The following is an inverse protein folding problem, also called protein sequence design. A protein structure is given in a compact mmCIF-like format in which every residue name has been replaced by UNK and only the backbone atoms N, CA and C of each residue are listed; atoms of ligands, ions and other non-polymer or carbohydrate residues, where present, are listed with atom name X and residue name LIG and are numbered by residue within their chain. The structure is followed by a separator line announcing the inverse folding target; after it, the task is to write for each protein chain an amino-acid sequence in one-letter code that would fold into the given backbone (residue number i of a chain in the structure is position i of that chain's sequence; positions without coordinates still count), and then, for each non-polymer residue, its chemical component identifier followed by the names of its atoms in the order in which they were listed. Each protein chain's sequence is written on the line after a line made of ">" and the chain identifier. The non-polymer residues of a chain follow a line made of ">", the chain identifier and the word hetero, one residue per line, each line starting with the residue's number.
data_IF_479829960777
#
_entry.id   IF_479829960777
#
_cell.length_a   1.000
_cell.length_b   1.000
_cell.length_c   1.000
_cell.angle_alpha   90.00
_cell.angle_beta   90.00
_cell.angle_gamma   90.00
#
_symmetry.space_group_name_H-M   'P 1'
#
loop_
_entity.id
_entity.type
_entity.pdbx_description
1 polymer ?
#
# COMPACT_ATOMS: atom_id res chain seq x y z
N UNK A 1 -34.71 -36.61 -14.47
CA UNK A 1 -33.63 -36.41 -15.29
C UNK A 1 -33.35 -34.84 -15.27
N UNK A 2 -34.40 -33.77 -14.40
CA UNK A 2 -34.14 -32.37 -14.73
C UNK A 2 -33.63 -31.99 -13.23
N UNK A 3 -33.95 -32.94 -12.23
CA UNK A 3 -33.46 -32.33 -10.59
C UNK A 3 -31.87 -32.69 -10.22
N UNK A 4 -31.52 -33.66 -11.12
CA UNK A 4 -30.14 -33.91 -11.09
C UNK A 4 -29.48 -33.01 -12.36
N UNK A 5 -29.59 -32.23 -13.20
CA UNK A 5 -28.91 -31.70 -14.00
C UNK A 5 -28.95 -30.23 -13.09
N UNK A 6 -30.37 -29.76 -12.63
CA UNK A 6 -30.45 -28.25 -11.46
C UNK A 6 -29.40 -28.70 -10.02
N UNK A 7 -28.78 -29.76 -9.91
CA UNK A 7 -27.89 -29.60 -8.50
C UNK A 7 -26.74 -29.59 -9.07
N UNK A 8 -26.28 -30.19 -10.31
CA UNK A 8 -25.35 -30.27 -10.43
C UNK A 8 -24.87 -28.46 -10.81
N UNK A 9 -25.67 -27.73 -11.76
CA UNK A 9 -25.89 -26.23 -11.86
C UNK A 9 -25.36 -25.29 -10.60
N UNK A 10 -26.39 -26.09 -9.47
CA UNK A 10 -26.48 -25.22 -8.24
C UNK A 10 -25.18 -25.54 -7.67
N UNK A 11 -24.31 -26.44 -7.68
CA UNK A 11 -23.06 -26.44 -7.15
C UNK A 11 -22.24 -25.96 -7.83
N UNK A 12 -22.16 -26.09 -9.25
CA UNK A 12 -20.92 -24.96 -10.09
C UNK A 12 -21.24 -23.67 -9.19
N UNK A 13 -22.41 -23.13 -9.44
CA UNK A 13 -22.99 -21.71 -9.98
C UNK A 13 -22.52 -21.46 -7.16
N UNK A 14 -22.12 -22.62 -6.66
CA UNK A 14 -22.15 -21.91 -5.34
C UNK A 14 -20.51 -21.88 -5.36
N UNK A 15 -20.01 -22.75 -6.34
CA UNK A 15 -18.14 -22.83 -6.50
C UNK A 15 -17.47 -21.37 -6.26
N UNK A 16 -18.31 -20.83 -7.72
CA UNK A 16 -17.98 -19.69 -8.08
C UNK A 16 -18.05 -18.51 -7.53
N UNK A 17 -19.54 -18.63 -6.73
CA UNK A 17 -19.84 -17.46 -5.79
C UNK A 17 -18.64 -17.71 -4.67
N UNK A 18 -18.31 -18.33 -4.06
CA UNK A 18 -17.42 -19.10 -2.98
C UNK A 18 -15.96 -18.49 -3.34
N UNK A 19 -15.30 -18.72 -4.83
CA UNK A 19 -14.39 -17.99 -5.02
C UNK A 19 -14.01 -16.75 -5.65
N UNK A 20 -15.19 -15.57 -5.86
CA UNK A 20 -15.28 -14.86 -6.14
C UNK A 20 -15.62 -13.74 -4.36
N UNK A 21 -16.15 -14.44 -3.56
CA UNK A 21 -16.21 -13.77 -2.29
C UNK A 21 -14.26 -14.01 -1.71
N UNK A 22 -13.89 -14.98 -1.74
CA UNK A 22 -12.38 -14.89 -1.75
C UNK A 22 -11.79 -13.96 -1.77
N UNK A 23 -11.70 -13.63 -3.43
CA UNK A 23 -11.22 -12.93 -4.64
C UNK A 23 -11.39 -11.41 -3.99
N UNK A 24 -12.79 -10.90 -4.13
CA UNK A 24 -13.05 -9.87 -3.07
C UNK A 24 -12.34 -9.82 -1.72
N UNK A 25 -12.39 -10.79 -1.13
CA UNK A 25 -11.68 -10.55 0.52
C UNK A 25 -10.47 -10.23 0.37
N UNK A 26 -9.44 -10.89 -0.76
CA UNK A 26 -8.20 -10.23 -1.00
C UNK A 26 -7.91 -8.85 -1.61
N UNK A 27 -8.56 -8.54 -2.20
CA UNK A 27 -8.94 -7.22 -2.81
C UNK A 27 -9.36 -6.36 -2.12
N UNK A 28 -9.84 -6.37 -0.87
CA UNK A 28 -10.43 -5.35 0.02
C UNK A 28 -9.48 -5.20 0.99
N UNK A 29 -8.25 -6.66 1.15
CA UNK A 29 -7.20 -6.94 2.06
C UNK A 29 -5.87 -5.81 1.60
N UNK A 30 -6.04 -5.96 0.32
CA UNK A 30 -4.83 -5.37 -0.30
C UNK A 30 -5.08 -3.96 -0.77
N UNK A 31 -6.08 -3.21 -0.83
CA UNK A 31 -7.16 -1.77 -1.08
C UNK A 31 -6.56 -1.30 0.53
N UNK A 32 -7.14 -2.06 1.58
CA UNK A 32 -6.34 -1.26 2.86
C UNK A 32 -5.22 -1.37 3.38
N UNK A 33 -4.45 -2.19 2.71
CA UNK A 33 -2.74 -2.13 2.87
C UNK A 33 -2.15 -1.00 2.10
N UNK A 34 -2.89 -0.78 0.86
CA UNK A 34 -2.13 0.66 -0.19
C UNK A 34 -2.95 1.87 0.55
N UNK A 35 -4.15 2.19 1.52
CA UNK A 35 -4.70 2.71 1.66
C UNK A 35 -3.98 3.36 3.08
N UNK A 36 -3.43 2.28 3.63
CA UNK A 36 -2.74 2.92 4.94
C UNK A 36 -1.16 2.61 4.86
N UNK A 37 -0.52 2.54 3.59
CA UNK A 37 0.80 2.77 3.11
C UNK A 37 0.99 4.46 2.45
N UNK A 38 -0.29 4.47 2.03
CA UNK A 38 -0.25 5.88 1.26
C UNK A 38 -0.37 7.08 2.46
N UNK A 39 -1.26 6.80 3.63
CA UNK A 39 -0.87 7.54 4.76
C UNK A 39 -0.11 7.84 5.46
N UNK A 40 1.09 6.57 5.63
CA UNK A 40 2.35 6.76 5.88
C UNK A 40 3.28 6.84 5.65
N UNK A 41 3.03 7.38 4.30
CA UNK A 41 4.05 7.93 2.86
C UNK A 41 3.76 9.55 3.04
N UNK A 42 2.41 9.88 3.39
CA UNK A 42 1.76 11.57 3.38
C UNK A 42 2.30 11.63 4.69
N UNK A 43 2.35 11.27 5.86
CA UNK A 43 2.49 11.12 7.55
C UNK A 43 4.57 11.43 7.02
N UNK A 44 5.32 10.74 6.43
CA UNK A 44 6.68 10.71 6.74
C UNK A 44 7.08 11.90 5.44
N UNK A 45 6.35 11.71 4.55
CA UNK A 45 6.90 13.46 3.60
C UNK A 45 6.65 15.19 4.30
N UNK A 46 5.14 14.25 5.10
CA UNK A 46 5.59 16.24 5.77
C UNK A 46 6.58 16.18 7.28
N UNK A 47 6.98 15.32 7.36
CA UNK A 47 8.31 15.23 8.80
C UNK A 47 9.49 15.42 7.88
N UNK A 48 9.16 15.06 6.71
CA UNK A 48 10.72 15.48 5.61
C UNK A 48 10.62 16.84 5.16
N UNK A 49 9.60 17.49 5.43
CA UNK A 49 9.30 18.58 4.71
C UNK A 49 9.58 19.53 5.98
N UNK A 50 9.26 19.51 7.02
CA UNK A 50 9.44 19.81 8.64
C UNK A 50 10.93 20.02 8.79
N UNK A 51 11.35 18.73 8.68
CA UNK A 51 13.18 18.49 8.47
C UNK A 51 14.11 19.37 7.66
N UNK A 52 13.53 19.35 6.26
CA UNK A 52 13.96 20.18 5.32
C UNK A 52 13.93 21.60 5.85
N UNK A 53 12.72 22.04 6.68
CA UNK A 53 12.51 23.56 7.21
C UNK A 53 13.13 23.70 7.82
N UNK A 54 13.73 23.08 9.16
CA UNK A 54 14.81 23.48 9.66
C UNK A 54 15.91 23.37 9.56
N UNK A 55 16.80 22.78 8.74
CA UNK A 55 17.52 22.77 7.97
C UNK A 55 17.85 24.53 7.44
N UNK A 56 16.88 24.53 6.64
CA UNK A 56 16.71 26.02 6.31
C UNK A 56 16.97 27.78 6.93
N UNK A 57 17.04 27.28 8.12
CA UNK A 57 17.09 27.84 9.64
C UNK A 57 18.43 28.55 9.96
N UNK A 58 18.93 29.74 9.84
CA UNK A 58 20.09 29.97 10.19
C UNK A 58 20.74 29.19 11.27
N UNK A 59 19.88 29.24 12.31
CA UNK A 59 20.48 28.63 13.84
C UNK A 59 20.72 27.58 13.53
N UNK A 60 20.00 26.52 12.52
CA UNK A 60 20.52 24.74 12.45
C UNK A 60 21.85 24.70 12.12
N UNK A 61 22.05 25.31 10.40
CA UNK A 61 22.68 25.16 10.12
C UNK A 61 23.96 25.90 10.22
N UNK A 62 24.28 26.76 11.15
CA UNK A 62 25.44 27.24 11.66
C UNK A 62 25.87 26.67 12.70
N UNK A 63 25.29 25.99 12.84
CA UNK A 63 25.36 24.57 14.66
C UNK A 63 25.59 23.61 13.43
N UNK A 64 26.96 22.65 13.61
CA UNK A 64 27.21 21.40 13.37
C UNK A 64 26.74 20.29 13.74
N UNK A 65 26.63 20.55 14.79
CA UNK A 65 25.91 19.24 15.90
C UNK A 65 24.38 18.92 15.48
N UNK A 66 23.82 20.31 15.23
CA UNK A 66 22.39 20.48 14.85
C UNK A 66 22.28 20.23 13.62
N UNK A 67 22.95 20.56 12.96
CA UNK A 67 22.85 20.27 11.49
C UNK A 67 23.25 18.77 11.07
N UNK A 68 24.18 17.96 11.77
CA UNK A 68 24.51 16.51 11.59
C UNK A 68 22.81 15.66 12.27
N UNK A 69 22.80 16.50 13.15
CA UNK A 69 21.53 15.42 13.81
C UNK A 69 19.83 15.56 12.89
N UNK A 70 20.04 16.83 12.43
CA UNK A 70 18.59 16.68 11.09
C UNK A 70 19.10 16.34 10.18
N UNK A 71 20.28 16.53 9.64
CA UNK A 71 20.42 15.53 8.22
C UNK A 71 20.27 13.93 8.60
N UNK A 72 20.77 13.73 9.75
CA UNK A 72 20.65 11.97 10.14
C UNK A 72 19.40 11.68 10.09
N UNK A 73 18.46 12.67 10.83
CA UNK A 73 16.64 12.19 10.91
C UNK A 73 16.23 12.23 9.56
N UNK A 74 16.47 12.87 8.37
CA UNK A 74 16.32 13.35 6.99
C UNK A 74 16.80 12.32 6.30
N UNK A 75 17.91 11.46 6.58
CA UNK A 75 18.36 10.53 5.65
C UNK A 75 17.70 9.08 6.35
N UNK A 76 17.19 8.90 7.62
CA UNK A 76 16.30 8.10 7.94
C UNK A 76 14.95 8.08 7.19
N UNK A 77 13.94 9.05 7.45
CA UNK A 77 13.24 9.61 6.82
C UNK A 77 12.84 8.94 5.91
N UNK A 78 14.38 9.79 4.65
CA UNK A 78 13.71 8.89 3.05
C UNK A 78 14.00 7.79 3.13
N UNK A 79 14.48 6.91 3.77
CA UNK A 79 15.14 5.35 3.71
C UNK A 79 13.64 5.15 4.36
N UNK A 80 12.89 5.56 5.02
CA UNK A 80 11.04 4.64 5.74
C UNK A 80 10.34 5.25 4.79
N UNK A 81 11.20 6.42 3.10
CA UNK A 81 9.64 6.81 2.21
C UNK A 81 10.08 5.48 1.37
N UNK A 82 11.26 5.38 1.06
CA UNK A 82 11.67 4.39 0.27
C UNK A 82 11.39 2.79 0.65
N UNK A 83 11.17 2.28 1.41
CA UNK A 83 10.66 1.14 1.57
C UNK A 83 8.97 1.09 1.96
N UNK A 84 8.89 2.28 2.35
CA UNK A 84 6.55 2.44 2.38
C UNK A 84 6.60 2.39 0.49
N UNK A 85 7.27 3.46 -0.06
CA UNK A 85 7.07 3.56 -1.48
C UNK A 85 7.02 2.28 -2.12
N UNK A 86 7.68 1.26 -2.09
CA UNK A 86 8.52 -0.06 -2.45
C UNK A 86 7.44 -1.14 -2.29
N UNK A 87 6.63 -0.95 -1.03
CA UNK A 87 5.45 -1.81 -0.26
C UNK A 87 3.84 -1.34 -1.18
N UNK A 88 3.80 -0.18 -1.40
CA UNK A 88 2.92 0.75 -1.99
C UNK A 88 2.94 0.26 -3.36
N UNK A 89 4.16 -0.09 -3.90
CA UNK A 89 4.09 -0.39 -5.39
C UNK A 89 3.74 -1.65 -5.49
N UNK A 90 4.19 -2.98 -4.50
CA UNK A 90 3.93 -3.95 -4.61
C UNK A 90 2.63 -4.33 -4.56
N UNK A 91 2.07 -4.03 -3.71
CA UNK A 91 0.70 -3.80 -3.39
C UNK A 91 -0.23 -3.25 -4.44
N UNK A 92 -0.06 -2.57 -4.71
CA UNK A 92 -0.49 -1.96 -5.88
C UNK A 92 -0.61 -2.78 -7.62
N UNK A 93 0.69 -3.56 -7.82
CA UNK A 93 0.64 -4.66 -8.55
C UNK A 93 0.14 -5.43 -8.27
N UNK A 94 -0.02 -5.79 -7.16
CA UNK A 94 -1.16 -7.42 -6.67
C UNK A 94 -2.47 -6.83 -7.14
N UNK A 95 -3.12 -5.73 -6.83
CA UNK A 95 -4.73 -5.45 -7.16
C UNK A 95 -4.47 -5.13 -8.74
N UNK A 96 -3.46 -4.53 -9.31
CA UNK A 96 -3.97 -5.14 -10.61
C UNK A 96 -4.07 -6.34 -11.37
N UNK A 97 -3.03 -7.08 -10.85
CA UNK A 97 -2.95 -8.77 -11.13
C UNK A 97 -4.49 -9.14 -10.74
N UNK A 98 -4.87 -9.04 -9.82
CA UNK A 98 -6.67 -9.31 -9.01
C UNK A 98 -7.34 -8.88 -10.14
N UNK A 99 -7.45 -7.65 -10.49
CA UNK A 99 -8.17 -7.22 -11.47
C UNK A 99 -8.43 -7.56 -13.01
N UNK A 100 -6.65 -7.73 -13.69
CA UNK A 100 -6.47 -8.33 -14.72
C UNK A 100 -7.35 -9.76 -14.53
N UNK A 101 -6.71 -10.77 -13.85
CA UNK A 101 -8.05 -12.21 -13.45
C UNK A 101 -9.27 -12.04 -13.61
N UNK A 102 -10.21 -11.08 -12.89
CA UNK A 102 -11.71 -10.75 -12.97
C UNK A 102 -11.87 -10.20 -14.35
N UNK A 103 -11.83 -9.64 -15.26
CA UNK A 103 -11.35 -8.87 -16.25
C UNK A 103 -11.25 -10.26 -17.38
N UNK A 104 -10.41 -11.16 -17.56
CA UNK A 104 -10.13 -12.48 -18.13
C UNK A 104 -11.28 -13.52 -17.66
N UNK A 105 -12.06 -13.59 -16.41
CA UNK A 105 -12.72 -14.78 -16.48
C UNK A 105 -14.49 -14.10 -16.80
#
# INVERSE_FOLDING_TARGET
>A
VFPLENKDKILELASIAEEQKKKDAERRKIEKEIAKLEEEILSLEEKKSELDAKMADPAVYSNGEKAKSVQKQIEEIAQKIEVATAAWEQASEKLELTSVKEAKS
#
